data_IF_681138567812
#
_entry.id   IF_681138567812
#
_cell.length_a   1.000
_cell.length_b   1.000
_cell.length_c   1.000
_cell.angle_alpha   90.00
_cell.angle_beta   90.00
_cell.angle_gamma   90.00
#
_symmetry.space_group_name_H-M   'P 1'
#
loop_
_entity.id
_entity.type
_entity.pdbx_description
1 polymer ?
#
# COMPACT_ATOMS: atom_id res chain seq x y z
N UNK A 1 -5.09 31.65 -27.63
CA UNK A 1 -4.09 30.25 -28.53
C UNK A 1 -3.61 29.66 -27.21
N UNK A 2 -4.57 28.69 -27.06
CA UNK A 2 -4.25 27.45 -25.76
C UNK A 2 -3.08 26.48 -26.53
N UNK A 3 -1.73 26.63 -26.07
CA UNK A 3 -0.34 25.73 -26.76
C UNK A 3 -1.22 24.26 -26.40
N UNK A 4 -0.93 23.31 -27.06
CA UNK A 4 -1.37 22.15 -27.09
C UNK A 4 -0.52 21.82 -26.11
N UNK A 5 -1.04 20.22 -25.21
CA UNK A 5 -0.20 20.14 -24.12
C UNK A 5 1.21 19.20 -24.98
N UNK A 6 2.31 18.76 -24.33
CA UNK A 6 3.41 18.47 -25.24
C UNK A 6 3.00 16.74 -24.62
N UNK A 7 3.01 16.17 -26.24
CA UNK A 7 2.60 14.73 -26.03
C UNK A 7 3.54 13.38 -24.52
N UNK A 8 4.66 14.17 -24.46
CA UNK A 8 5.36 13.78 -23.04
C UNK A 8 4.53 14.03 -21.69
N UNK A 9 3.59 15.24 -21.63
CA UNK A 9 2.85 15.24 -20.98
C UNK A 9 1.54 14.46 -20.64
N UNK A 10 1.21 14.20 -21.49
CA UNK A 10 -0.27 13.39 -21.76
C UNK A 10 0.34 11.98 -21.50
N UNK A 11 1.37 11.38 -21.90
CA UNK A 11 2.00 10.01 -21.26
C UNK A 11 2.03 9.77 -20.08
N UNK A 12 3.09 11.00 -19.57
CA UNK A 12 3.59 11.27 -18.36
C UNK A 12 2.31 11.14 -16.99
N UNK A 13 0.94 11.78 -17.56
CA UNK A 13 -0.56 11.76 -16.84
C UNK A 13 -0.69 10.60 -16.66
N UNK A 14 -0.95 9.84 -17.96
CA UNK A 14 -1.76 8.68 -18.22
C UNK A 14 -0.38 7.03 -16.90
N UNK A 15 0.67 7.03 -17.41
CA UNK A 15 1.75 6.73 -16.20
C UNK A 15 1.26 6.93 -14.75
N UNK A 16 0.96 7.94 -14.52
CA UNK A 16 1.08 8.32 -13.21
C UNK A 16 0.07 8.03 -12.94
N UNK A 17 -1.69 7.80 -13.60
CA UNK A 17 -3.04 7.11 -13.38
C UNK A 17 -2.67 6.01 -13.14
N UNK A 18 -2.19 5.06 -14.15
CA UNK A 18 -2.06 3.51 -13.61
C UNK A 18 -1.07 3.64 -12.10
N UNK A 19 0.09 4.17 -11.98
CA UNK A 19 0.62 3.94 -11.01
C UNK A 19 -0.07 3.91 -10.04
N UNK A 20 -0.88 5.41 -9.29
CA UNK A 20 -1.53 5.32 -8.15
C UNK A 20 -2.93 4.41 -7.82
N UNK A 21 -3.20 3.90 -9.17
CA UNK A 21 -4.28 2.85 -8.72
C UNK A 21 -3.10 1.68 -8.32
N UNK A 22 -2.20 0.97 -9.15
CA UNK A 22 -1.62 -0.22 -9.05
C UNK A 22 -0.98 0.26 -7.12
N UNK A 23 -0.36 1.17 -6.47
CA UNK A 23 -0.50 1.75 -5.74
C UNK A 23 -1.60 1.95 -4.12
N UNK A 24 -2.25 1.96 -4.82
CA UNK A 24 -3.68 2.17 -3.70
C UNK A 24 -4.50 0.67 -3.71
N UNK A 25 -3.76 0.06 -5.00
CA UNK A 25 -4.41 -1.63 -5.07
C UNK A 25 -3.87 -2.16 -4.02
N UNK A 26 -2.62 -2.10 -3.81
CA UNK A 26 -1.42 -2.82 -3.76
C UNK A 26 -1.46 -2.30 -2.07
N UNK A 27 -1.84 -1.03 -1.49
CA UNK A 27 -1.88 -0.99 0.02
C UNK A 27 -3.11 -1.39 0.65
N UNK A 28 -3.74 -2.26 0.04
CA UNK A 28 -4.84 -2.60 0.73
C UNK A 28 -5.19 -4.15 0.16
N UNK A 29 -4.14 -4.53 -0.65
CA UNK A 29 -4.43 -6.10 -0.54
C UNK A 29 -3.88 -7.09 0.28
N UNK A 30 -4.77 -7.99 0.01
CA UNK A 30 -4.43 -9.38 1.41
C UNK A 30 -3.06 -10.25 0.87
N UNK A 31 -2.52 -9.94 -0.45
CA UNK A 31 -1.93 -10.98 -1.04
C UNK A 31 -0.90 -10.48 -1.64
N UNK A 32 0.23 -10.45 -0.39
CA UNK A 32 1.57 -9.86 -1.07
C UNK A 32 2.68 -10.98 -0.53
N UNK A 33 2.12 -11.82 0.67
CA UNK A 33 2.59 -13.15 0.39
C UNK A 33 1.48 -13.87 0.56
N UNK A 34 1.42 -15.13 -0.50
CA UNK A 34 0.43 -16.58 -0.28
C UNK A 34 1.19 -17.15 -0.49
N UNK A 35 0.46 -18.15 0.72
CA UNK A 35 1.14 -19.90 1.17
C UNK A 35 0.83 -20.74 -0.37
N UNK A 36 1.81 -21.49 -0.79
CA UNK A 36 1.77 -22.69 -1.26
C UNK A 36 0.60 -23.48 -1.04
N UNK A 37 -0.39 -23.89 -1.89
CA UNK A 37 -1.44 -25.00 -1.85
C UNK A 37 -1.00 -26.29 -1.64
N UNK A 38 0.23 -26.72 -2.31
CA UNK A 38 0.66 -27.79 -1.94
C UNK A 38 1.49 -28.60 -0.34
N UNK A 39 1.50 -27.33 -0.31
CA UNK A 39 2.60 -27.60 1.80
C UNK A 39 1.35 -27.77 2.49
N UNK A 40 0.87 -28.96 2.83
CA UNK A 40 0.47 -29.37 3.72
C UNK A 40 0.56 -29.12 4.78
N UNK A 41 -0.32 -28.03 5.70
CA UNK A 41 -0.24 -28.02 7.22
C UNK A 41 0.15 -26.35 7.50
N UNK A 42 0.14 -25.56 6.03
CA UNK A 42 0.83 -24.26 6.10
C UNK A 42 -0.65 -23.70 7.40
N UNK A 43 -0.26 -22.78 7.90
CA UNK A 43 -1.08 -22.57 9.01
C UNK A 43 -1.89 -20.50 8.47
N UNK A 44 -0.90 -20.25 7.67
CA UNK A 44 -1.55 -19.04 6.64
C UNK A 44 -2.03 -19.20 5.58
N UNK A 45 -2.89 -18.28 5.16
CA UNK A 45 -3.08 -18.62 3.82
C UNK A 45 -2.52 -17.31 2.87
N UNK A 46 -3.14 -16.31 3.23
CA UNK A 46 -2.70 -15.29 2.47
C UNK A 46 -2.14 -13.80 3.79
N UNK A 47 -0.95 -13.05 3.58
CA UNK A 47 -0.62 -11.85 4.76
C UNK A 47 -0.73 -11.08 3.55
N UNK A 48 -1.72 -9.88 3.99
CA UNK A 48 -1.59 -8.56 3.46
C UNK A 48 -0.75 -7.38 4.07
N UNK A 49 -0.38 -6.35 3.72
CA UNK A 49 -0.42 -5.62 4.83
C UNK A 49 -0.93 -4.96 5.82
N UNK A 50 -2.30 -5.13 6.25
CA UNK A 50 -3.08 -5.02 7.09
C UNK A 50 -4.26 -6.14 8.07
N UNK A 51 -3.70 -6.86 6.54
CA UNK A 51 -5.27 -8.01 6.93
C UNK A 51 -4.40 -9.08 6.77
N UNK A 52 -4.22 -10.12 7.65
CA UNK A 52 -4.01 -11.56 6.87
C UNK A 52 -4.90 -12.64 7.29
N UNK A 53 -5.07 -13.52 6.74
CA UNK A 53 -5.56 -14.61 6.72
C UNK A 53 -4.98 -16.43 6.73
N UNK A 54 -5.84 -16.38 8.00
CA UNK A 54 -5.33 -17.51 8.59
C UNK A 54 -6.15 -18.94 8.33
N UNK A 55 -5.11 -20.40 7.89
CA UNK A 55 -6.16 -21.52 7.85
C UNK A 55 -6.83 -22.00 9.27
N UNK A 56 -5.38 -22.34 10.47
CA UNK A 56 -5.44 -22.64 11.75
C UNK A 56 -4.04 -22.39 12.37
N UNK A 57 -3.81 -20.90 12.27
CA UNK A 57 -2.78 -20.58 13.50
C UNK A 57 -3.28 -20.60 14.72
N UNK A 58 -2.16 -21.83 15.24
CA UNK A 58 -2.32 -21.91 16.95
C UNK A 58 -2.19 -20.08 17.54
N UNK A 59 -2.41 -20.48 19.04
CA UNK A 59 -1.74 -19.40 19.74
C UNK A 59 -0.55 -19.66 20.20
N UNK A 60 0.40 -19.18 19.76
CA UNK A 60 2.04 -19.06 20.01
C UNK A 60 2.14 -18.71 21.46
N UNK A 61 1.14 -18.54 22.27
CA UNK A 61 1.16 -17.83 23.69
C UNK A 61 0.34 -18.85 24.78
N UNK A 62 -0.27 -19.98 23.87
CA UNK A 62 -1.20 -21.12 24.35
C UNK A 62 -0.38 -22.49 24.73
N UNK A 63 0.30 -22.90 25.75
CA UNK A 63 0.66 -24.18 25.83
C UNK A 63 0.07 -25.43 25.94
N UNK A 64 -1.16 -25.39 25.78
CA UNK A 64 -1.75 -25.90 25.41
C UNK A 64 -2.54 -26.49 24.08
N UNK A 65 -2.77 -25.17 23.40
CA UNK A 65 -2.69 -24.86 22.09
C UNK A 65 -4.21 -25.13 21.85
N UNK A 66 -5.13 -24.54 22.53
CA UNK A 66 -6.39 -24.34 22.66
C UNK A 66 -7.13 -23.90 21.63
N UNK A 67 -6.57 -22.30 21.48
CA UNK A 67 -7.20 -21.34 20.41
C UNK A 67 -6.55 -21.52 19.32
N UNK A 68 -7.16 -21.10 18.60
CA UNK A 68 -6.58 -21.25 16.85
C UNK A 68 -7.45 -19.98 16.00
N UNK A 69 -6.74 -19.23 15.70
CA UNK A 69 -7.44 -17.81 14.48
C UNK A 69 -7.22 -18.80 13.22
N UNK A 70 -8.59 -18.61 12.52
CA UNK A 70 -9.48 -18.93 11.07
C UNK A 70 -9.67 -17.61 10.80
N UNK A 71 -9.60 -17.53 9.42
CA UNK A 71 -10.20 -16.37 8.38
C UNK A 71 -9.16 -15.26 8.36
N UNK A 72 -9.98 -14.40 8.05
CA UNK A 72 -9.25 -13.39 7.08
C UNK A 72 -9.38 -12.07 8.60
N UNK A 73 -8.40 -11.63 9.00
CA UNK A 73 -8.07 -10.45 10.41
C UNK A 73 -7.78 -9.60 10.00
N UNK A 74 -7.85 -8.19 10.27
CA UNK A 74 -7.33 -6.75 10.14
C UNK A 74 -6.13 -7.12 11.67
N UNK A 75 -4.85 -6.74 11.51
CA UNK A 75 -3.74 -6.23 12.06
C UNK A 75 -4.39 -5.80 13.76
N UNK A 76 -5.29 -4.89 14.01
CA UNK A 76 -5.59 -4.68 15.14
C UNK A 76 -7.27 -4.47 15.47
N UNK A 77 -7.46 -6.22 15.26
CA UNK A 77 -8.82 -6.45 15.37
C UNK A 77 -8.95 -5.87 16.90
N UNK A 78 -10.10 -5.27 17.67
CA UNK A 78 -9.86 -5.64 18.51
C UNK A 78 -10.97 -6.43 19.26
N UNK A 79 -11.96 -7.12 19.00
CA UNK A 79 -12.86 -7.80 19.05
C UNK A 79 -12.31 -9.72 19.22
N UNK A 80 -10.90 -9.68 18.74
CA UNK A 80 -10.87 -10.95 18.93
C UNK A 80 -9.60 -11.47 20.22
N UNK A 81 -10.03 -11.46 21.12
CA UNK A 81 -9.62 -12.04 22.09
C UNK A 81 -8.13 -12.47 22.30
N UNK A 82 -6.91 -11.70 22.82
CA UNK A 82 -5.94 -12.48 22.80
C UNK A 82 -4.37 -11.88 21.54
N UNK A 83 -5.95 -11.69 20.36
CA UNK A 83 -5.21 -11.11 19.29
C UNK A 83 -4.34 -10.20 19.02
N UNK A 84 -4.43 -8.93 19.83
CA UNK A 84 -3.21 -7.86 20.20
C UNK A 84 -1.74 -8.54 21.04
N UNK A 85 -2.43 -9.62 21.75
CA UNK A 85 -0.80 -10.33 22.35
C UNK A 85 0.23 -11.14 21.76
N UNK A 86 -0.80 -11.23 20.66
CA UNK A 86 0.30 -12.15 19.00
C UNK A 86 0.90 -11.36 18.23
N UNK A 87 0.87 -9.94 18.28
CA UNK A 87 0.65 -8.93 17.02
C UNK A 87 2.38 -9.06 17.27
N UNK A 88 3.16 -9.49 17.62
CA UNK A 88 4.46 -9.06 17.38
C UNK A 88 5.19 -9.93 16.75
N UNK A 89 4.50 -11.24 16.85
CA UNK A 89 4.89 -12.42 16.05
C UNK A 89 4.08 -12.32 14.88
N UNK A 90 2.70 -12.11 14.70
CA UNK A 90 1.98 -11.93 12.96
C UNK A 90 3.04 -10.97 12.17
N UNK A 91 3.22 -9.67 12.84
CA UNK A 91 4.22 -8.79 11.81
C UNK A 91 5.41 -8.41 12.53
N UNK A 92 6.64 -9.49 11.97
CA UNK A 92 7.79 -9.39 12.23
C UNK A 92 8.48 -7.62 11.73
N UNK A 93 9.70 -7.72 12.16
CA UNK A 93 10.24 -6.37 11.57
C UNK A 93 10.08 -6.11 10.43
N UNK A 94 10.85 -7.16 9.24
CA UNK A 94 10.52 -7.07 7.78
C UNK A 94 9.16 -6.35 7.56
N UNK A 95 7.80 -6.72 8.23
CA UNK A 95 7.10 -6.49 7.87
C UNK A 95 6.50 -5.20 8.05
N UNK A 96 6.96 -4.94 9.40
CA UNK A 96 6.95 -3.26 9.80
C UNK A 96 7.17 -2.26 9.09
N UNK A 97 8.93 -2.83 8.47
CA UNK A 97 9.64 -1.57 7.38
C UNK A 97 8.62 -1.60 6.52
N UNK A 98 8.10 -2.86 5.59
CA UNK A 98 7.44 -2.42 4.40
C UNK A 98 6.24 -1.85 4.59
N UNK A 99 5.35 -1.96 5.56
CA UNK A 99 4.23 -1.08 5.55
C UNK A 99 4.97 0.09 6.49
N UNK A 100 5.80 0.67 6.58
CA UNK A 100 6.21 2.08 7.05
C UNK A 100 6.35 2.59 5.81
N UNK A 101 7.17 2.05 4.98
CA UNK A 101 7.64 2.67 3.69
C UNK A 101 6.87 2.66 2.34
N UNK A 102 5.78 1.95 2.70
CA UNK A 102 4.57 1.91 1.61
C UNK A 102 3.60 2.82 2.07
N UNK A 103 3.53 2.85 3.09
CA UNK A 103 2.73 4.44 3.56
C UNK A 103 3.34 5.44 3.73
N UNK A 104 4.43 5.86 3.15
CA UNK A 104 4.78 7.28 2.61
C UNK A 104 4.63 7.33 1.60
N UNK A 105 4.71 5.95 1.07
CA UNK A 105 4.76 6.06 -0.95
C UNK A 105 3.12 6.42 -1.09
N UNK A 106 2.20 5.89 -0.30
CA UNK A 106 1.20 5.44 -0.72
C UNK A 106 0.45 7.36 -0.69
N UNK A 107 0.57 7.65 0.98
CA UNK A 107 0.66 9.17 1.15
C UNK A 107 1.23 10.33 0.26
N UNK A 108 2.65 9.93 -0.25
CA UNK A 108 3.37 11.11 -0.96
C UNK A 108 2.16 10.61 -2.69
N UNK A 109 1.79 9.83 -2.47
CA UNK A 109 1.00 9.42 -4.12
C UNK A 109 -0.16 10.37 -4.50
N UNK A 110 -1.11 9.95 -3.15
CA UNK A 110 -2.65 10.80 -2.80
C UNK A 110 -1.92 12.46 -3.22
N UNK A 111 -1.14 13.01 -2.36
CA UNK A 111 -0.45 14.09 -2.26
C UNK A 111 0.14 14.88 -3.85
N UNK A 112 0.69 13.95 -4.60
CA UNK A 112 1.06 14.16 -5.94
C UNK A 112 -0.77 14.09 -6.56
N UNK A 113 -1.35 13.46 -6.60
CA UNK A 113 -2.65 13.03 -7.05
C UNK A 113 -3.65 14.47 -6.82
N UNK A 114 -3.67 15.06 -5.77
CA UNK A 114 -4.06 16.10 -5.09
C UNK A 114 -3.68 17.44 -6.14
N UNK A 115 -2.03 17.33 -5.97
CA UNK A 115 -1.50 18.57 -6.72
C UNK A 115 -2.03 18.30 -8.58
N UNK A 116 -2.15 17.24 -9.13
CA UNK A 116 -2.10 17.49 -10.64
C UNK A 116 -3.57 17.37 -10.60
N UNK A 117 -4.52 16.77 -9.60
CA UNK A 117 -6.17 17.54 -9.69
C UNK A 117 -6.33 18.87 -9.81
N UNK A 118 -5.59 19.75 -8.58
CA UNK A 118 -5.84 20.94 -8.56
C UNK A 118 -5.21 21.96 -9.54
N UNK A 119 -4.32 21.24 -10.39
CA UNK A 119 -3.76 21.87 -11.60
C UNK A 119 -4.83 21.70 -12.72
N UNK A 120 -4.76 20.22 -13.09
CA UNK A 120 -6.23 19.90 -13.97
C UNK A 120 -7.02 21.32 -14.16
N UNK A 121 -8.22 21.44 -12.51
CA UNK A 121 -9.39 22.46 -12.39
C UNK A 121 -9.07 23.75 -12.17
N UNK A 122 -7.92 24.09 -11.87
CA UNK A 122 -7.61 25.47 -11.66
C UNK A 122 -6.48 26.17 -12.19
N UNK A 123 -5.41 25.57 -13.00
CA UNK A 123 -4.70 26.31 -13.51
C UNK A 123 -4.12 26.19 -15.29
N UNK A 124 -5.46 26.77 -15.52
CA UNK A 124 -4.45 27.26 -17.05
C UNK A 124 -3.07 26.79 -17.80
N UNK A 125 -2.56 26.23 -18.62
CA UNK A 125 -0.77 25.61 -18.89
C UNK A 125 -0.09 26.56 -19.15
N UNK A 126 -0.57 28.47 -19.26
CA UNK A 126 0.32 29.40 -19.43
C UNK A 126 0.76 30.25 -17.63
N UNK A 127 1.04 28.92 -16.94
CA UNK A 127 1.53 29.84 -15.96
C UNK A 127 2.94 29.17 -15.96
N UNK A 128 3.64 29.97 -16.27
CA UNK A 128 5.30 30.24 -15.30
C UNK A 128 5.83 28.71 -14.69
N UNK A 129 4.98 28.34 -13.87
CA UNK A 129 5.55 27.30 -12.80
C UNK A 129 5.26 25.96 -13.04
N UNK A 130 4.84 26.11 -13.67
CA UNK A 130 4.28 24.22 -14.51
C UNK A 130 5.84 23.27 -14.41
N UNK A 131 6.90 23.78 -15.09
CA UNK A 131 7.86 22.83 -15.19
C UNK A 131 8.74 22.56 -13.64
N UNK A 132 8.71 23.63 -12.63
CA UNK A 132 8.53 23.87 -11.32
C UNK A 132 7.91 22.50 -10.72
N UNK A 133 6.27 22.72 -10.73
CA UNK A 133 5.52 21.95 -10.12
C UNK A 133 5.74 20.59 -10.67
N UNK A 134 5.81 20.45 -11.84
CA UNK A 134 6.55 18.71 -12.60
C UNK A 134 7.69 18.10 -12.17
N UNK A 135 8.78 19.17 -12.02
CA UNK A 135 9.93 18.77 -10.63
C UNK A 135 9.88 18.14 -9.60
N UNK A 136 9.01 18.97 -8.81
CA UNK A 136 8.81 18.52 -7.58
C UNK A 136 7.63 16.71 -7.82
N UNK A 137 6.64 17.25 -8.24
CA UNK A 137 6.11 16.00 -8.30
C UNK A 137 6.91 14.67 -9.00
N UNK A 138 7.91 14.87 -9.99
CA UNK A 138 8.57 13.70 -10.38
C UNK A 138 9.84 13.36 -9.28
N UNK A 139 10.58 14.41 -8.19
CA UNK A 139 11.13 14.30 -7.33
C UNK A 139 10.90 13.20 -6.35
N UNK A 140 9.37 14.06 -5.89
CA UNK A 140 9.01 12.81 -4.50
C UNK A 140 8.39 11.87 -5.10
N UNK A 141 8.31 11.39 -6.57
CA UNK A 141 7.81 9.94 -6.80
C UNK A 141 9.01 9.20 -6.99
N UNK A 142 10.16 9.62 -7.32
CA UNK A 142 11.55 8.69 -7.40
C UNK A 142 12.34 9.11 -6.49
N UNK A 143 12.34 9.48 -5.31
CA UNK A 143 12.60 9.26 -3.69
C UNK A 143 11.32 8.31 -3.49
N UNK A 144 10.03 8.61 -3.62
CA UNK A 144 9.78 7.52 -3.12
C UNK A 144 9.22 6.12 -4.05
N UNK A 145 10.53 5.58 -4.16
CA UNK A 145 10.15 4.72 -5.31
C UNK A 145 11.96 4.20 -5.04
N UNK A 146 12.95 4.59 -4.67
CA UNK A 146 14.44 4.50 -4.24
C UNK A 146 13.96 3.69 -2.64
#
# INVERSE_FOLDING_TARGET
MTKPRSLAGNVGIAVFVIAFFCVVFAFFSASWLVSDSRITGAKFDRLGLWTHCFRSLPDPNDEYIRRFFVGCRWIFDPFTKGYDQIRGYLVPGFLVFTEFFYTLTFLATIFCAMLVLLFFLCFTPDHKRFVQLTLVIGSTLTCAGK
#
